data_IF_153878344219
#
_entry.id   IF_153878344219
#
_cell.length_a   1.000
_cell.length_b   1.000
_cell.length_c   1.000
_cell.angle_alpha   90.00
_cell.angle_beta   90.00
_cell.angle_gamma   90.00
#
_symmetry.space_group_name_H-M   'P 1'
#
loop_
_entity.id
_entity.type
_entity.pdbx_description
1 polymer ?
#
# COMPACT_ATOMS: atom_id res chain seq x y z
N UNK A 1 -32.80 15.78 18.74
CA UNK A 1 -33.88 14.44 19.38
C UNK A 1 -34.08 14.59 20.95
N UNK A 2 -32.84 15.13 21.54
CA UNK A 2 -33.24 14.49 23.15
C UNK A 2 -34.00 15.55 23.90
N UNK A 3 -34.39 16.38 23.21
CA UNK A 3 -34.79 17.25 24.29
C UNK A 3 -36.34 17.72 23.26
N UNK A 4 -36.66 16.90 22.66
CA UNK A 4 -38.26 16.23 22.12
C UNK A 4 -39.07 15.16 23.52
N UNK A 5 -37.72 14.21 23.66
CA UNK A 5 -38.04 12.81 24.82
C UNK A 5 -38.30 13.85 26.26
N UNK A 6 -37.96 14.92 25.93
CA UNK A 6 -38.22 15.45 27.61
C UNK A 6 -39.59 16.39 27.34
N UNK A 7 -40.14 16.43 26.45
CA UNK A 7 -41.59 17.37 26.31
C UNK A 7 -42.52 16.67 27.08
N UNK A 8 -42.67 15.53 26.97
CA UNK A 8 -43.85 15.21 27.95
C UNK A 8 -43.63 15.43 29.75
N UNK A 9 -42.67 15.63 29.78
CA UNK A 9 -42.31 15.64 31.78
C UNK A 9 -42.36 17.37 31.51
N UNK A 10 -42.02 18.22 30.76
CA UNK A 10 -42.10 20.03 30.93
C UNK A 10 -43.72 19.95 30.94
N UNK A 11 -44.52 19.22 30.08
CA UNK A 11 -46.29 19.26 29.75
C UNK A 11 -46.54 18.93 31.85
N UNK A 12 -45.97 17.85 31.79
CA UNK A 12 -46.76 17.55 33.12
C UNK A 12 -45.93 18.42 34.63
N UNK A 13 -44.95 18.94 34.25
CA UNK A 13 -44.45 19.76 35.00
C UNK A 13 -45.00 21.11 35.22
N UNK A 14 -45.31 21.33 33.94
CA UNK A 14 -46.39 22.71 34.06
C UNK A 14 -47.85 22.63 34.02
N UNK A 15 -48.76 21.55 34.38
CA UNK A 15 -50.06 21.16 34.53
C UNK A 15 -49.88 20.99 36.15
N UNK A 16 -48.62 20.73 36.56
CA UNK A 16 -48.25 20.61 38.40
C UNK A 16 -48.63 21.92 38.82
N UNK A 17 -47.98 22.93 38.26
CA UNK A 17 -47.74 24.29 38.69
C UNK A 17 -49.05 25.35 38.06
N UNK A 18 -49.44 25.30 36.92
CA UNK A 18 -50.43 25.81 36.58
C UNK A 18 -52.12 25.82 37.11
N UNK A 19 -52.02 24.38 36.90
CA UNK A 19 -53.85 23.79 37.41
C UNK A 19 -53.68 22.95 38.40
N UNK A 20 -53.36 22.68 39.20
CA UNK A 20 -53.48 21.75 40.07
C UNK A 20 -54.97 21.15 40.62
N UNK A 21 -55.84 21.73 40.57
CA UNK A 21 -57.12 21.46 40.84
C UNK A 21 -57.76 20.49 40.12
N UNK A 22 -57.24 20.73 38.34
CA UNK A 22 -57.72 19.96 37.67
C UNK A 22 -57.09 18.27 37.79
N UNK A 23 -55.77 17.76 38.39
CA UNK A 23 -55.44 16.74 38.38
C UNK A 23 -56.20 16.21 40.13
N UNK A 24 -56.50 16.82 40.38
CA UNK A 24 -57.42 16.76 41.51
C UNK A 24 -58.84 15.78 41.05
N UNK A 25 -59.47 15.90 40.29
CA UNK A 25 -60.49 15.21 39.13
C UNK A 25 -60.34 14.01 38.61
N UNK A 26 -61.23 13.13 39.14
CA UNK A 26 -61.23 11.86 38.45
C UNK A 26 -61.93 12.05 37.04
N UNK A 27 -61.36 11.30 36.34
CA UNK A 27 -62.20 10.80 35.11
C UNK A 27 -62.50 9.92 34.35
N UNK A 28 -63.68 9.44 33.45
CA UNK A 28 -63.69 7.95 33.20
C UNK A 28 -62.73 8.08 32.36
N UNK A 29 -62.04 6.59 32.20
CA UNK A 29 -60.84 6.31 30.78
C UNK A 29 -61.44 4.84 30.73
N UNK A 30 -61.16 5.04 29.34
CA UNK A 30 -61.89 3.75 28.40
C UNK A 30 -60.59 2.98 28.34
N UNK A 31 -60.71 2.05 28.80
CA UNK A 31 -59.50 1.12 28.70
C UNK A 31 -59.75 0.15 27.46
N UNK A 32 -59.28 0.20 26.41
CA UNK A 32 -59.34 -0.35 24.97
C UNK A 32 -60.82 -0.91 24.71
N UNK A 33 -61.95 0.17 24.91
CA UNK A 33 -63.47 -0.25 24.66
C UNK A 33 -64.09 -0.90 25.22
N UNK A 34 -63.40 -1.66 26.36
CA UNK A 34 -64.19 -2.99 27.37
C UNK A 34 -64.71 -2.07 28.27
N UNK A 35 -64.11 -1.48 29.18
CA UNK A 35 -63.70 -0.96 30.05
C UNK A 35 -63.53 0.30 30.38
N UNK A 36 -65.15 1.22 31.52
CA UNK A 36 -64.79 2.40 32.02
C UNK A 36 -64.20 2.55 33.39
N UNK A 37 -62.80 2.60 33.64
CA UNK A 37 -62.35 3.03 35.03
C UNK A 37 -62.41 4.74 35.23
N UNK A 38 -63.17 5.29 36.59
CA UNK A 38 -62.94 6.45 37.27
C UNK A 38 -61.68 6.37 37.81
N UNK A 39 -60.86 7.04 37.32
CA UNK A 39 -59.20 6.79 38.08
C UNK A 39 -59.31 8.49 38.45
N UNK A 40 -58.56 8.79 39.77
CA UNK A 40 -57.68 10.36 39.55
C UNK A 40 -56.61 10.19 38.72
N UNK A 41 -56.64 11.76 38.09
CA UNK A 41 -56.16 12.27 36.88
C UNK A 41 -54.62 12.04 37.29
N UNK A 42 -54.39 12.40 38.42
CA UNK A 42 -52.79 12.38 39.10
C UNK A 42 -52.47 11.53 39.11
N UNK A 43 -53.33 9.90 39.23
CA UNK A 43 -52.35 8.87 39.17
C UNK A 43 -52.72 8.73 38.00
N UNK A 44 -53.30 8.21 37.28
CA UNK A 44 -53.37 8.44 36.03
C UNK A 44 -52.00 9.06 35.33
N UNK A 45 -51.88 9.78 34.97
CA UNK A 45 -50.51 11.26 34.68
C UNK A 45 -49.35 10.44 35.65
N UNK A 46 -48.95 9.93 36.32
CA UNK A 46 -48.06 9.60 37.60
C UNK A 46 -47.45 8.21 37.01
N UNK A 47 -48.59 7.47 36.51
CA UNK A 47 -48.34 6.36 36.14
C UNK A 47 -47.72 6.62 34.45
N UNK A 48 -48.59 6.97 33.52
CA UNK A 48 -47.71 7.35 32.58
C UNK A 48 -46.51 8.39 32.29
N UNK A 49 -45.98 8.87 33.54
CA UNK A 49 -45.05 9.60 33.34
C UNK A 49 -43.80 8.09 33.36
N UNK A 50 -44.02 7.70 34.92
CA UNK A 50 -43.13 5.80 35.08
C UNK A 50 -43.05 4.89 33.91
N UNK A 51 -44.10 4.81 33.25
CA UNK A 51 -43.96 4.20 31.70
C UNK A 51 -43.03 4.82 30.91
N UNK A 52 -43.51 6.06 30.82
CA UNK A 52 -43.27 7.03 29.50
C UNK A 52 -41.47 6.85 29.86
N UNK A 53 -40.82 7.04 30.99
CA UNK A 53 -39.42 7.36 31.71
C UNK A 53 -38.80 5.58 30.89
N UNK A 54 -39.38 5.09 31.43
CA UNK A 54 -39.14 3.07 31.32
C UNK A 54 -39.21 3.03 29.92
N UNK A 55 -40.06 3.46 28.58
CA UNK A 55 -39.98 3.31 27.75
C UNK A 55 -38.41 4.14 27.14
N UNK A 56 -38.48 5.56 26.92
CA UNK A 56 -37.46 6.13 26.74
C UNK A 56 -36.01 5.79 27.10
N UNK A 57 -35.94 4.84 28.30
CA UNK A 57 -34.43 4.36 28.50
C UNK A 57 -34.39 3.15 27.92
N UNK A 58 -35.84 2.60 27.50
CA UNK A 58 -35.30 0.71 26.63
C UNK A 58 -34.74 1.62 24.94
N UNK A 59 -35.98 2.57 24.32
CA UNK A 59 -35.16 3.40 23.32
C UNK A 59 -34.04 3.89 23.00
N UNK A 60 -33.58 4.02 24.45
CA UNK A 60 -31.89 5.29 24.11
C UNK A 60 -31.16 3.82 24.06
N UNK A 61 -30.99 2.76 24.56
CA UNK A 61 -29.88 1.70 25.30
C UNK A 61 -30.05 0.83 24.00
N UNK A 62 -31.36 0.27 23.71
CA UNK A 62 -31.61 -0.01 21.91
C UNK A 62 -31.15 0.93 20.79
N UNK A 63 -31.29 2.01 21.21
CA UNK A 63 -30.23 2.52 19.71
C UNK A 63 -28.84 2.71 19.94
N UNK A 64 -28.20 2.90 21.06
CA UNK A 64 -27.01 2.88 21.46
C UNK A 64 -26.27 1.34 21.16
N UNK A 65 -27.08 0.55 21.68
CA UNK A 65 -26.70 -1.36 21.15
C UNK A 65 -26.41 -1.28 19.85
N UNK A 66 -27.64 -1.04 18.82
CA UNK A 66 -27.70 -1.00 17.34
C UNK A 66 -26.45 0.02 16.89
N UNK A 67 -26.07 0.74 17.48
CA UNK A 67 -24.92 1.79 16.83
C UNK A 67 -23.60 1.68 16.97
N UNK A 68 -23.32 0.80 18.67
CA UNK A 68 -21.85 0.20 18.96
C UNK A 68 -22.43 -0.70 18.29
N UNK A 69 -22.74 -2.33 17.91
CA UNK A 69 -22.75 -2.85 16.70
C UNK A 69 -22.06 -2.41 15.15
N UNK A 70 -22.54 -1.63 15.08
CA UNK A 70 -22.39 -0.89 13.77
C UNK A 70 -20.83 -0.49 13.61
N UNK A 71 -20.91 0.33 14.46
CA UNK A 71 -19.14 0.72 14.95
C UNK A 71 -18.14 -0.58 15.29
N UNK A 72 -18.92 -1.06 16.01
CA UNK A 72 -17.61 -2.18 15.99
C UNK A 72 -17.45 -2.98 14.64
N UNK A 73 -18.81 -3.34 13.72
CA UNK A 73 -18.91 -4.11 12.29
C UNK A 73 -18.07 -3.32 11.27
N UNK A 74 -18.07 -2.21 11.35
CA UNK A 74 -17.53 -0.99 10.78
C UNK A 74 -15.79 -1.16 11.15
N UNK A 75 -15.59 -0.86 12.51
CA UNK A 75 -13.73 -0.76 12.39
C UNK A 75 -13.11 -2.33 12.28
N UNK A 76 -13.84 -3.24 12.54
CA UNK A 76 -13.17 -4.68 11.71
C UNK A 76 -13.21 -4.63 10.65
N UNK A 77 -14.24 -3.93 9.34
CA UNK A 77 -13.43 -3.89 8.15
C UNK A 77 -12.76 -3.05 7.77
N UNK A 78 -12.52 -1.77 8.48
CA UNK A 78 -11.00 -1.34 8.14
C UNK A 78 -9.87 -1.73 8.80
N UNK A 79 -10.19 -2.54 9.48
CA UNK A 79 -8.97 -3.43 9.85
C UNK A 79 -8.46 -4.43 8.65
N UNK A 80 -9.49 -5.10 8.29
CA UNK A 80 -9.36 -6.12 7.48
C UNK A 80 -9.14 -5.57 5.97
N UNK A 81 -9.31 -4.40 5.36
CA UNK A 81 -8.81 -3.10 4.17
C UNK A 81 -7.53 -2.44 4.47
N UNK A 82 -6.95 -2.30 5.68
CA UNK A 82 -5.96 -2.47 5.68
C UNK A 82 -5.04 -3.31 5.57
N UNK A 83 -5.32 -4.41 6.19
CA UNK A 83 -4.52 -5.66 6.07
C UNK A 83 -4.31 -6.38 4.74
N UNK A 84 -5.18 -5.72 3.72
CA UNK A 84 -5.65 -6.69 2.64
C UNK A 84 -5.15 -5.29 1.69
N UNK A 85 -4.43 -4.04 1.97
CA UNK A 85 -3.96 -3.14 0.95
C UNK A 85 -2.68 -3.52 1.55
N UNK A 86 -2.15 -3.45 2.38
CA UNK A 86 -0.56 -4.11 2.65
C UNK A 86 -0.29 -5.28 2.90
N UNK A 87 -1.09 -6.45 2.29
CA UNK A 87 -0.77 -7.92 1.58
C UNK A 87 -0.75 -7.40 -0.13
N UNK A 88 -1.40 -6.47 -0.29
CA UNK A 88 -1.35 -6.60 -2.08
C UNK A 88 -0.02 -5.75 -1.91
N UNK A 89 0.56 -4.67 -1.04
CA UNK A 89 1.60 -3.96 -1.16
C UNK A 89 2.68 -4.78 -1.48
N UNK A 90 2.99 -5.88 -0.74
CA UNK A 90 3.97 -6.48 -0.13
C UNK A 90 3.99 -7.85 -1.63
N UNK A 91 2.88 -7.89 -2.11
CA UNK A 91 3.17 -8.93 -3.00
C UNK A 91 4.04 -7.90 -4.33
N UNK A 92 3.01 -6.74 -4.29
CA UNK A 92 3.62 -5.87 -6.11
C UNK A 92 5.38 -5.71 -5.85
N UNK A 93 5.72 -5.33 -4.15
CA UNK A 93 6.54 -5.34 -3.70
C UNK A 93 7.78 -6.41 -4.57
N UNK A 94 7.39 -7.33 -3.70
CA UNK A 94 8.26 -8.65 -4.48
C UNK A 94 8.08 -9.02 -5.73
N UNK A 95 7.11 -9.03 -6.55
CA UNK A 95 6.85 -8.78 -8.06
C UNK A 95 7.99 -8.08 -8.71
N UNK A 96 8.22 -6.79 -8.37
CA UNK A 96 9.03 -5.95 -8.55
C UNK A 96 10.68 -6.27 -7.95
N UNK A 97 10.92 -6.68 -6.82
CA UNK A 97 12.02 -7.29 -6.76
C UNK A 97 12.30 -8.39 -7.78
N UNK A 98 11.78 -9.38 -7.93
CA UNK A 98 12.65 -10.03 -8.80
C UNK A 98 11.98 -10.12 -10.33
N UNK A 99 11.03 -9.03 -10.65
CA UNK A 99 11.15 -8.48 -12.17
C UNK A 99 13.02 -7.82 -12.43
N UNK A 100 13.53 -6.90 -11.18
CA UNK A 100 14.84 -6.49 -11.24
C UNK A 100 15.41 -6.86 -11.00
N UNK A 101 15.76 -8.67 -10.43
CA UNK A 101 16.41 -9.58 -10.36
C UNK A 101 16.99 -9.98 -11.65
N UNK A 102 15.54 -10.62 -12.39
CA UNK A 102 15.87 -10.88 -13.72
C UNK A 102 16.38 -10.49 -14.66
N UNK A 103 15.91 -8.83 -14.65
CA UNK A 103 16.44 -8.16 -15.39
C UNK A 103 17.89 -7.69 -15.03
N UNK A 104 17.94 -7.90 -13.95
CA UNK A 104 19.81 -7.55 -13.95
C UNK A 104 20.71 -8.72 -14.37
N UNK A 105 20.27 -10.26 -13.79
CA UNK A 105 20.84 -11.29 -14.11
C UNK A 105 20.58 -11.50 -16.04
N UNK A 106 19.98 -10.79 -16.61
CA UNK A 106 19.99 -10.87 -17.83
C UNK A 106 20.73 -9.93 -18.61
N UNK A 107 20.56 -8.78 -18.22
CA UNK A 107 22.01 -7.65 -18.35
C UNK A 107 23.40 -8.20 -17.89
N UNK A 108 23.75 -8.73 -17.12
CA UNK A 108 24.51 -9.00 -16.55
C UNK A 108 24.74 -10.48 -17.66
N UNK A 109 24.28 -11.38 -17.94
CA UNK A 109 24.79 -13.04 -18.86
C UNK A 109 25.48 -11.56 -20.33
N UNK A 110 24.19 -10.66 -20.58
CA UNK A 110 24.57 -10.11 -21.98
C UNK A 110 25.46 -9.51 -22.06
N UNK A 111 25.96 -8.90 -20.87
CA UNK A 111 27.69 -8.00 -20.35
C UNK A 111 28.86 -8.82 -21.44
N UNK A 112 28.68 -10.38 -19.81
CA UNK A 112 29.70 -11.52 -19.94
C UNK A 112 29.77 -11.65 -21.43
N UNK A 113 28.86 -12.17 -22.11
CA UNK A 113 28.84 -11.82 -23.50
C UNK A 113 29.26 -11.40 -24.30
N UNK A 114 29.26 -10.23 -23.90
CA UNK A 114 29.97 -8.81 -24.92
C UNK A 114 31.31 -8.79 -24.61
N UNK A 115 31.76 -9.05 -23.72
CA UNK A 115 32.94 -8.91 -22.79
C UNK A 115 33.91 -10.03 -23.21
N UNK A 116 33.25 -11.50 -23.40
CA UNK A 116 33.73 -12.67 -24.31
C UNK A 116 34.15 -12.52 -25.76
N UNK A 117 33.29 -11.55 -26.47
CA UNK A 117 33.86 -11.64 -27.89
C UNK A 117 34.70 -10.53 -27.94
N UNK A 118 34.96 -9.54 -27.04
CA UNK A 118 35.89 -8.26 -27.01
C UNK A 118 37.13 -9.00 -26.67
N UNK A 119 37.38 -9.99 -25.89
CA UNK A 119 38.15 -10.81 -25.85
C UNK A 119 38.57 -11.40 -26.79
N UNK A 120 38.02 -12.52 -27.42
CA UNK A 120 38.50 -13.26 -28.47
C UNK A 120 38.79 -12.23 -29.52
N UNK A 121 38.11 -11.03 -29.76
CA UNK A 121 38.18 -10.31 -31.06
C UNK A 121 39.43 -9.67 -30.86
N UNK A 122 40.16 -9.15 -29.54
CA UNK A 122 41.51 -9.07 -28.87
C UNK A 122 42.62 -9.90 -29.11
N UNK A 123 42.40 -11.28 -28.85
CA UNK A 123 43.18 -12.38 -29.04
C UNK A 123 43.29 -12.44 -30.32
N UNK A 124 42.72 -12.84 -31.19
CA UNK A 124 42.76 -12.33 -32.50
C UNK A 124 43.38 -11.75 -33.26
N UNK A 125 43.44 -10.63 -33.13
CA UNK A 125 43.95 -8.80 -33.40
C UNK A 125 45.54 -9.15 -32.93
N UNK A 126 45.88 -9.64 -32.02
CA UNK A 126 47.19 -9.67 -31.28
C UNK A 126 47.69 -10.68 -31.68
N UNK A 127 47.65 -11.46 -32.06
CA UNK A 127 48.44 -13.11 -32.60
C UNK A 127 48.22 -12.73 -34.37
N UNK A 128 47.24 -11.88 -35.32
CA UNK A 128 47.63 -11.87 -36.33
C UNK A 128 48.46 -10.36 -36.40
N UNK A 129 48.48 -9.73 -35.60
CA UNK A 129 49.47 -8.17 -35.29
C UNK A 129 51.21 -9.20 -35.27
N UNK A 130 50.91 -10.80 -33.98
CA UNK A 130 52.40 -10.80 -34.12
C UNK A 130 52.79 -11.55 -34.89
N UNK A 131 51.85 -12.42 -35.70
CA UNK A 131 52.10 -12.98 -37.03
C UNK A 131 52.79 -12.26 -38.12
N UNK A 132 52.03 -11.37 -38.62
CA UNK A 132 52.41 -10.19 -39.46
C UNK A 132 53.49 -9.35 -39.42
N UNK A 133 54.04 -9.02 -38.10
CA UNK A 133 55.20 -8.97 -37.98
C UNK A 133 56.74 -9.75 -37.90
N UNK A 134 55.97 -11.10 -37.07
CA UNK A 134 57.14 -11.90 -37.69
C UNK A 134 57.49 -12.57 -38.82
N UNK A 135 56.42 -12.50 -39.36
CA UNK A 135 56.40 -12.39 -41.15
C UNK A 135 57.55 -11.81 -41.88
N UNK A 136 57.22 -10.58 -41.64
CA UNK A 136 58.18 -9.32 -42.01
C UNK A 136 59.47 -8.82 -41.30
N UNK A 137 60.08 -9.52 -40.49
CA UNK A 137 61.00 -9.58 -39.62
C UNK A 137 61.74 -10.78 -40.55
N UNK A 138 61.27 -11.76 -40.57
CA UNK A 138 61.49 -12.95 -41.93
C UNK A 138 61.78 -12.87 -43.27
N UNK A 139 61.13 -12.04 -43.83
CA UNK A 139 60.90 -10.93 -45.06
C UNK A 139 62.92 -10.51 -44.58
N UNK A 140 62.36 -9.32 -44.22
CA UNK A 140 63.61 -8.12 -44.10
C UNK A 140 64.66 -9.01 -43.39
N UNK A 141 64.96 -10.25 -42.40
CA UNK A 141 66.24 -10.67 -42.53
C UNK A 141 66.81 -11.63 -43.67
N UNK A 142 65.55 -11.79 -44.56
CA UNK A 142 65.88 -12.53 -45.69
C UNK A 142 66.88 -11.96 -46.67
N UNK A 143 66.46 -10.29 -47.11
CA UNK A 143 66.21 -9.51 -47.61
C UNK A 143 67.89 -8.82 -47.14
N UNK A 144 68.00 -8.54 -46.00
CA UNK A 144 69.60 -8.27 -45.34
C UNK A 144 70.19 -9.02 -45.62
N UNK A 145 69.74 -10.69 -45.49
CA UNK A 145 70.79 -11.67 -45.73
C UNK A 145 71.46 -11.87 -47.43
N UNK A 146 70.39 -11.16 -48.03
CA UNK A 146 71.03 -11.37 -49.81
C UNK A 146 71.53 -10.03 -49.74
N UNK A 147 71.42 -9.01 -49.24
CA UNK A 147 72.41 -7.78 -49.37
C UNK A 147 73.97 -8.03 -48.90
N UNK A 148 73.98 -8.97 -48.14
CA UNK A 148 75.07 -9.00 -47.15
C UNK A 148 76.16 -9.73 -48.39
N UNK A 149 75.10 -11.06 -49.15
CA UNK A 149 75.93 -11.81 -49.23
C UNK A 149 76.22 -11.40 -50.91
N UNK A 150 75.85 -10.35 -51.57
CA UNK A 150 75.40 -9.77 -52.88
C UNK A 150 76.71 -8.55 -52.95
N UNK A 151 77.10 -8.19 -52.03
CA UNK A 151 78.18 -7.20 -52.28
C UNK A 151 78.78 -7.64 -50.81
N UNK A 152 80.36 -8.21 -51.43
CA UNK A 152 81.31 -8.07 -50.52
C UNK A 152 81.91 -7.10 -49.48
N UNK A 153 81.66 -5.76 -49.96
CA UNK A 153 82.19 -4.36 -49.35
C UNK A 153 80.67 -3.81 -48.95
N UNK A 154 79.42 -4.33 -48.80
CA UNK A 154 78.15 -3.92 -47.90
C UNK A 154 78.48 -3.41 -46.73
N UNK A 155 79.22 -4.22 -46.06
CA UNK A 155 79.49 -4.07 -44.76
C UNK A 155 80.65 -3.02 -44.31
N UNK A 156 81.86 -2.93 -44.99
CA UNK A 156 82.73 -1.43 -44.61
C UNK A 156 81.39 0.28 -45.28
N UNK A 157 80.73 -0.14 -46.02
CA UNK A 157 79.65 1.09 -46.44
C UNK A 157 78.84 1.60 -45.39
N UNK A 158 78.77 0.27 -44.62
CA UNK A 158 77.65 0.74 -43.53
C UNK A 158 78.20 1.34 -42.01
N UNK A 159 79.66 1.34 -41.83
CA UNK A 159 80.35 1.68 -41.29
C UNK A 159 80.56 3.14 -41.39
N UNK A 160 80.83 3.47 -42.42
CA UNK A 160 80.84 4.65 -42.93
C UNK A 160 79.27 5.89 -42.33
N UNK A 161 78.42 5.63 -42.05
CA UNK A 161 77.30 5.90 -41.68
C UNK A 161 77.40 6.32 -39.90
N UNK A 162 78.34 5.58 -39.48
CA UNK A 162 78.46 5.42 -37.56
C UNK A 162 79.50 7.06 -37.24
N UNK A 163 79.76 7.61 -37.98
CA UNK A 163 80.44 9.13 -37.39
C UNK A 163 79.08 10.28 -37.89
#
# INVERSE_FOLDING_TARGET
MKTLLLFPIFIYLALMLVNIDLLGTSQEINIFGATLLNIPVFLFSSIFLVLYAVFVFLVYDGQNYMLNKKNIQLDKEIVRLKSTLYDGQSELLSKLSENYTKSFESFKKSNDEHFDKIIKFNEYTLEKVITETGANFAKYKKETKKLLNSDKNFVEKLKVWKD
#
